data_IF_963903620684
#
_entry.id   IF_963903620684
#
_cell.length_a   1.000
_cell.length_b   1.000
_cell.length_c   1.000
_cell.angle_alpha   90.00
_cell.angle_beta   90.00
_cell.angle_gamma   90.00
#
_symmetry.space_group_name_H-M   'P 1'
#
loop_
_entity.id
_entity.type
_entity.pdbx_description
1 polymer ?
#
# COMPACT_ATOMS: atom_id res chain seq x y z
N UNK A 1 -18.86 2.59 -7.89
CA UNK A 1 -18.78 1.51 -8.45
C UNK A 1 -19.21 -0.03 -8.35
N UNK A 2 -20.23 0.18 -8.37
CA UNK A 2 -21.32 -1.17 -8.65
C UNK A 2 -20.90 -2.68 -8.70
N UNK A 3 -20.87 -3.71 -8.02
CA UNK A 3 -20.49 -4.76 -7.77
C UNK A 3 -20.70 -5.53 -9.22
N UNK A 4 -19.82 -5.17 -10.55
CA UNK A 4 -19.98 -6.03 -11.31
C UNK A 4 -19.14 -6.72 -11.68
N UNK A 5 -19.06 -8.00 -12.27
CA UNK A 5 -18.25 -9.35 -12.65
C UNK A 5 -16.97 -9.01 -12.96
N UNK A 6 -16.09 -8.84 -12.10
CA UNK A 6 -14.52 -8.50 -12.88
C UNK A 6 -14.01 -9.20 -14.26
N UNK A 7 -14.11 -8.31 -14.81
CA UNK A 7 -13.54 -8.74 -15.83
C UNK A 7 -12.81 -10.12 -16.28
N UNK A 8 -12.89 -11.00 -17.19
CA UNK A 8 -11.93 -11.75 -16.90
C UNK A 8 -10.68 -11.90 -17.78
N UNK A 9 -10.44 -10.55 -18.41
CA UNK A 9 -9.05 -10.08 -18.82
C UNK A 9 -8.90 -8.81 -18.16
N UNK A 10 -7.37 -8.61 -18.57
CA UNK A 10 -7.00 -7.07 -17.76
C UNK A 10 -7.76 -6.04 -18.77
N UNK A 11 -7.66 -4.64 -18.23
CA UNK A 11 -8.00 -3.67 -19.36
C UNK A 11 -7.65 -3.67 -20.49
N UNK A 12 -7.74 -3.23 -21.34
CA UNK A 12 -6.77 -3.05 -23.20
C UNK A 12 -5.64 -1.93 -22.95
N UNK A 13 -5.86 -0.46 -21.60
CA UNK A 13 -5.92 0.55 -21.61
C UNK A 13 -4.47 0.01 -20.67
N UNK A 14 -4.40 -0.64 -19.56
CA UNK A 14 -3.88 -1.89 -18.73
C UNK A 14 -2.60 -2.65 -19.53
N UNK A 15 -3.21 -3.18 -20.57
CA UNK A 15 -1.73 -3.95 -21.42
C UNK A 15 -1.50 -3.29 -22.24
N UNK A 16 -1.82 -2.10 -23.15
CA UNK A 16 -1.01 -1.35 -24.44
C UNK A 16 -0.13 -0.96 -23.27
N UNK A 17 -0.13 0.09 -22.08
CA UNK A 17 0.71 0.33 -21.05
C UNK A 17 1.93 -0.42 -21.03
N UNK A 18 1.30 -1.61 -20.32
CA UNK A 18 2.40 -2.61 -19.95
C UNK A 18 3.00 -2.90 -21.25
N UNK A 19 2.87 -3.18 -22.82
CA UNK A 19 3.44 -3.73 -23.54
C UNK A 19 4.36 -1.94 -23.92
N UNK A 20 3.86 -0.54 -24.08
CA UNK A 20 4.22 0.48 -24.01
C UNK A 20 5.87 0.60 -23.59
N UNK A 21 5.79 -0.31 -21.82
CA UNK A 21 6.65 0.11 -20.95
C UNK A 21 7.90 -1.25 -21.56
N UNK A 22 7.27 -2.44 -22.10
CA UNK A 22 8.48 -3.51 -22.53
C UNK A 22 9.40 -2.53 -23.66
N UNK A 23 8.33 -2.30 -24.51
CA UNK A 23 9.19 -1.63 -25.83
C UNK A 23 10.67 -0.34 -25.42
N UNK A 24 9.82 0.41 -24.34
CA UNK A 24 10.63 1.57 -23.80
C UNK A 24 11.96 0.49 -22.73
N UNK A 25 11.97 -0.35 -22.19
CA UNK A 25 12.60 -0.74 -21.58
C UNK A 25 13.39 -1.61 -22.19
N UNK A 26 13.46 -2.12 -23.09
CA UNK A 26 14.36 -3.07 -23.78
C UNK A 26 14.71 -4.31 -22.92
N UNK A 27 16.10 -4.29 -23.34
CA UNK A 27 17.22 -4.76 -22.76
C UNK A 27 18.01 -4.37 -21.66
N UNK A 28 17.01 -3.01 -21.07
CA UNK A 28 17.93 -2.67 -19.75
C UNK A 28 17.26 -3.37 -19.12
N UNK A 29 17.93 -2.82 -17.37
CA UNK A 29 17.91 -3.85 -16.24
C UNK A 29 15.94 -3.25 -15.75
N UNK A 30 16.06 -4.15 -15.09
CA UNK A 30 14.33 -4.19 -14.80
C UNK A 30 13.89 -3.26 -13.40
N UNK A 31 13.30 -2.42 -13.55
CA UNK A 31 13.06 -1.26 -12.08
C UNK A 31 12.27 -2.08 -11.73
N UNK A 32 12.27 -1.54 -10.32
CA UNK A 32 11.76 -1.49 -9.45
C UNK A 32 10.00 -1.12 -9.30
N UNK A 33 9.31 -2.14 -9.42
CA UNK A 33 7.99 -1.44 -9.27
C UNK A 33 7.55 -0.77 -7.79
N UNK A 34 6.94 0.41 -7.77
CA UNK A 34 6.32 1.12 -6.45
C UNK A 34 5.31 1.55 -6.36
N UNK A 35 3.80 0.74 -5.78
CA UNK A 35 2.66 1.11 -5.54
C UNK A 35 2.51 2.12 -4.70
N UNK A 36 1.62 2.94 -5.02
CA UNK A 36 1.69 4.20 -4.06
C UNK A 36 -0.10 4.18 -3.36
N UNK A 37 -0.19 2.84 -3.34
CA UNK A 37 -1.44 2.95 -2.24
C UNK A 37 -2.48 2.80 -3.14
N UNK A 38 -3.75 2.29 -2.04
CA UNK A 38 -5.74 1.89 -3.07
C UNK A 38 -5.32 1.13 -4.08
N UNK A 39 -4.01 0.09 -3.85
CA UNK A 39 -3.92 -0.92 -5.31
C UNK A 39 -4.67 -1.70 -5.00
N UNK A 40 -5.21 -1.90 -3.54
CA UNK A 40 -6.06 -3.18 -2.85
C UNK A 40 -7.21 -2.54 -2.44
N UNK A 41 -8.28 -2.04 -2.74
CA UNK A 41 -9.44 -1.29 -2.07
C UNK A 41 -10.17 -2.20 -1.23
N UNK A 42 -9.53 -2.19 -0.02
CA UNK A 42 -10.30 -3.43 1.10
C UNK A 42 -11.56 -2.70 1.73
N UNK A 43 -11.45 -1.25 1.89
CA UNK A 43 -12.46 -0.20 2.18
C UNK A 43 -13.79 -0.19 1.16
N UNK A 44 -13.93 -0.76 0.67
CA UNK A 44 -14.96 -0.42 -0.65
C UNK A 44 -15.37 -1.35 -1.11
N UNK A 45 -14.79 -2.78 -1.58
CA UNK A 45 -14.83 -3.89 -1.93
C UNK A 45 -14.59 -5.40 -1.24
N UNK A 46 -15.25 -6.40 -1.81
CA UNK A 46 -14.79 -7.36 -1.39
C UNK A 46 -13.56 -8.06 -1.11
N UNK A 47 -13.09 -8.65 -0.22
CA UNK A 47 -11.51 -9.07 -0.72
C UNK A 47 -11.29 -10.05 -1.47
N UNK A 48 -11.86 -11.05 -1.78
CA UNK A 48 -11.94 -12.02 -3.02
C UNK A 48 -12.02 -11.10 -4.46
N UNK A 49 -12.91 -10.29 -4.68
CA UNK A 49 -12.79 -9.40 -5.77
C UNK A 49 -11.52 -8.51 -5.71
N UNK A 50 -11.37 -7.95 -5.02
CA UNK A 50 -9.80 -7.10 -5.09
C UNK A 50 -8.86 -7.53 -4.97
N UNK A 51 -8.60 -9.41 -4.79
CA UNK A 51 -7.74 -9.69 -4.44
C UNK A 51 -7.39 -10.71 -6.52
N UNK A 52 -8.33 -10.99 -6.75
CA UNK A 52 -8.76 -11.31 -8.56
C UNK A 52 -7.60 -9.60 -9.11
N UNK A 53 -8.72 -8.79 -8.89
CA UNK A 53 -8.02 -7.56 -9.36
C UNK A 53 -6.82 -7.24 -9.28
N UNK A 54 -6.29 -7.15 -8.31
CA UNK A 54 -4.70 -7.16 -7.98
C UNK A 54 -3.86 -8.44 -8.70
N UNK A 55 -4.59 -9.61 -8.91
CA UNK A 55 -3.75 -10.38 -9.28
C UNK A 55 -3.32 -10.46 -10.96
N UNK A 56 -4.95 -10.16 -11.51
CA UNK A 56 -4.81 -9.25 -12.65
C UNK A 56 -4.12 -8.39 -12.93
N UNK A 57 -3.38 -7.30 -12.21
CA UNK A 57 -2.33 -5.86 -12.08
C UNK A 57 -0.87 -7.11 -12.45
N UNK A 58 -0.86 -8.20 -11.39
CA UNK A 58 0.88 -8.76 -11.36
C UNK A 58 0.84 -9.92 -12.76
N UNK A 59 -0.15 -10.57 -13.65
CA UNK A 59 -0.14 -10.95 -14.13
C UNK A 59 -0.08 -10.31 -15.81
N UNK A 60 -0.46 -9.37 -15.54
CA UNK A 60 0.58 -8.27 -16.59
C UNK A 60 2.02 -7.72 -16.71
N UNK A 61 1.95 -7.33 -15.29
CA UNK A 61 3.06 -7.02 -15.71
C UNK A 61 4.42 -8.05 -15.09
N UNK A 62 4.11 -9.56 -14.63
CA UNK A 62 5.09 -10.47 -14.91
C UNK A 62 4.08 -11.65 -15.34
N UNK A 63 3.95 -11.35 -16.39
CA UNK A 63 3.64 -12.35 -17.32
C UNK A 63 4.47 -13.74 -17.18
N UNK A 64 3.54 -15.18 -17.11
CA UNK A 64 4.64 -16.25 -17.45
C UNK A 64 5.32 -16.47 -18.42
N UNK A 65 4.86 -16.63 -19.64
CA UNK A 65 5.26 -16.43 -21.16
C UNK A 65 6.11 -15.89 -21.68
N UNK A 66 6.42 -13.86 -21.00
CA UNK A 66 6.56 -13.00 -21.68
C UNK A 66 7.89 -12.35 -20.55
N UNK A 67 8.96 -11.37 -21.15
CA UNK A 67 9.46 -10.62 -20.53
C UNK A 67 8.80 -10.02 -19.32
N UNK A 68 9.39 -10.34 -17.48
CA UNK A 68 8.56 -9.57 -16.72
C UNK A 68 9.33 -8.33 -17.34
N UNK A 69 8.28 -7.11 -16.80
CA UNK A 69 8.39 -5.65 -16.58
C UNK A 69 9.20 -5.14 -15.33
N UNK A 70 9.48 -5.61 -14.55
CA UNK A 70 9.54 -5.07 -13.37
C UNK A 70 10.40 -6.31 -12.36
N UNK A 71 11.41 -6.26 -10.99
CA UNK A 71 12.35 -6.72 -10.69
C UNK A 71 10.97 -7.63 -9.48
N UNK A 72 10.79 -8.36 -9.20
CA UNK A 72 10.32 -9.01 -8.06
C UNK A 72 10.20 -8.65 -6.71
N UNK A 73 11.31 -7.26 -6.30
CA UNK A 73 10.96 -6.76 -5.04
C UNK A 73 10.34 -5.28 -5.49
N UNK A 74 9.35 -5.93 -4.70
CA UNK A 74 8.02 -4.79 -4.88
C UNK A 74 7.76 -4.07 -3.47
N UNK A 75 8.08 -2.63 -3.69
CA UNK A 75 7.49 -1.40 -2.60
C UNK A 75 5.90 -0.96 -2.92
N UNK A 76 5.64 -1.42 -1.86
CA UNK A 76 4.39 -0.63 -1.50
C UNK A 76 4.08 0.47 -0.53
N UNK A 77 3.52 1.15 -0.86
CA UNK A 77 3.03 2.56 0.24
C UNK A 77 2.33 2.48 0.68
N UNK A 78 1.22 2.43 1.64
CA UNK A 78 -0.08 2.52 1.84
C UNK A 78 -1.07 3.52 1.57
N UNK A 79 -2.35 3.43 1.25
CA UNK A 79 -2.79 4.47 0.57
C UNK A 79 -4.17 4.55 2.17
N UNK A 80 -5.24 5.23 2.16
CA UNK A 80 -6.15 5.13 3.29
C UNK A 80 -7.16 3.98 2.94
N UNK A 81 -7.27 3.41 2.45
CA UNK A 81 -8.69 2.09 1.73
C UNK A 81 -7.71 0.90 2.23
N UNK A 82 -6.55 1.10 1.99
CA UNK A 82 -5.83 -0.39 2.15
C UNK A 82 -4.74 -0.51 3.03
N UNK A 83 -4.72 1.15 4.50
CA UNK A 83 -4.14 1.23 5.24
C UNK A 83 -3.77 0.43 6.53
N UNK A 84 -4.84 -1.33 6.04
CA UNK A 84 -4.58 -2.17 7.26
C UNK A 84 -3.39 -2.84 7.02
N UNK A 85 -2.92 -2.80 5.35
CA UNK A 85 -1.84 -3.88 5.24
C UNK A 85 -0.75 -3.77 5.76
N UNK A 86 -0.75 -1.91 6.26
CA UNK A 86 0.53 -1.57 7.23
C UNK A 86 0.45 -2.04 8.37
N UNK A 87 -1.02 -2.15 8.82
CA UNK A 87 -1.08 -2.47 10.45
C UNK A 87 -0.65 -3.73 10.59
N UNK A 88 -1.58 -4.88 9.28
CA UNK A 88 -0.97 -6.23 9.26
C UNK A 88 0.87 -6.46 9.40
N UNK A 89 1.26 -5.54 8.75
CA UNK A 89 2.73 -5.76 9.04
C UNK A 89 3.40 -5.26 9.94
N UNK A 90 3.04 -4.31 10.95
CA UNK A 90 3.44 -4.24 12.03
C UNK A 90 3.35 -5.08 12.80
N UNK A 91 1.79 -5.81 12.68
CA UNK A 91 1.68 -7.05 14.24
C UNK A 91 1.93 -7.91 13.78
N UNK A 92 3.02 -8.57 12.13
CA UNK A 92 3.43 -9.68 11.96
C UNK A 92 4.69 -9.36 12.58
N UNK A 93 5.11 -8.43 12.87
CA UNK A 93 6.81 -7.94 12.99
C UNK A 93 7.00 -7.93 14.38
N UNK A 94 5.84 -7.33 14.90
CA UNK A 94 5.70 -7.80 16.71
C UNK A 94 5.67 -8.96 17.14
N UNK A 95 4.55 -10.21 16.40
CA UNK A 95 4.91 -11.44 16.28
C UNK A 95 5.82 -12.21 16.24
N UNK A 96 6.69 -11.30 15.19
CA UNK A 96 7.97 -11.90 14.78
C UNK A 96 9.01 -11.52 16.15
N UNK A 97 9.20 -10.88 16.69
CA UNK A 97 9.72 -10.28 17.58
C UNK A 97 9.51 -11.11 18.93
N UNK A 98 8.19 -11.32 19.33
CA UNK A 98 7.87 -12.17 19.87
C UNK A 98 8.50 -13.72 19.77
N UNK A 99 8.35 -14.17 19.14
CA UNK A 99 9.03 -15.08 19.17
C UNK A 99 9.78 -16.05 19.08
N UNK A 100 11.03 -14.71 18.74
CA UNK A 100 12.52 -14.45 18.98
C UNK A 100 12.94 -14.25 20.13
N UNK A 101 11.61 -14.53 21.51
CA UNK A 101 12.47 -14.11 22.62
C UNK A 101 12.52 -12.16 22.72
N UNK A 102 12.20 -10.69 21.96
CA UNK A 102 11.85 -9.76 22.03
C UNK A 102 10.48 -9.80 22.91
N UNK A 103 10.86 -8.71 23.94
CA UNK A 103 9.49 -8.02 24.31
C UNK A 103 9.86 -6.74 23.58
N UNK A 104 9.32 -5.85 22.48
CA UNK A 104 9.00 -4.95 21.77
C UNK A 104 8.25 -4.02 22.70
N UNK A 105 8.90 -2.71 23.26
CA UNK A 105 8.09 -1.80 24.21
C UNK A 105 6.85 -0.74 23.84
N UNK A 106 7.01 -0.82 22.14
CA UNK A 106 5.87 -0.20 21.13
C UNK A 106 6.00 -0.77 19.67
N UNK A 107 4.91 -0.89 19.12
CA UNK A 107 5.17 -1.28 17.94
C UNK A 107 5.91 0.28 16.75
N UNK A 108 6.44 -0.64 15.86
CA UNK A 108 7.13 0.65 14.93
C UNK A 108 6.35 1.29 14.24
N UNK A 109 6.13 2.28 14.04
CA UNK A 109 5.18 3.15 13.41
C UNK A 109 5.23 3.84 12.34
N UNK A 110 7.26 4.18 12.19
CA UNK A 110 7.49 5.29 10.87
C UNK A 110 8.50 3.81 10.13
N UNK A 111 8.22 3.86 8.63
CA UNK A 111 9.77 3.57 7.98
C UNK A 111 10.70 4.84 7.80
N UNK A 112 11.37 4.76 7.47
CA UNK A 112 12.82 5.43 7.40
C UNK A 112 12.45 6.29 5.95
N UNK A 113 12.54 7.64 5.68
CA UNK A 113 11.98 8.30 4.84
C UNK A 113 12.80 7.89 3.70
N UNK A 114 14.36 7.49 3.77
CA UNK A 114 15.26 7.49 2.67
C UNK A 114 16.40 5.88 3.54
N UNK A 115 15.86 4.87 2.78
CA UNK A 115 16.05 3.77 2.79
C UNK A 115 15.06 2.36 2.35
N UNK A 116 15.54 1.02 2.73
CA UNK A 116 14.39 0.00 2.29
C UNK A 116 13.78 -0.11 3.39
N UNK A 117 12.25 0.12 2.95
CA UNK A 117 11.33 -0.40 3.91
C UNK A 117 11.58 -1.66 4.22
N UNK A 118 11.40 -2.19 5.55
CA UNK A 118 11.56 -3.24 6.20
C UNK A 118 10.68 -3.96 6.69
N UNK A 119 9.40 -3.66 6.84
CA UNK A 119 8.03 -4.61 6.79
C UNK A 119 8.00 -5.36 5.64
N UNK A 120 7.66 -6.43 5.94
CA UNK A 120 7.09 -7.53 4.76
C UNK A 120 5.24 -7.43 4.64
N UNK A 121 4.86 -7.13 3.39
CA UNK A 121 3.81 -7.35 3.46
C UNK A 121 3.06 -8.88 2.96
N UNK A 122 3.08 -9.37 3.79
CA UNK A 122 2.77 -10.77 3.71
C UNK A 122 1.42 -10.96 3.01
N UNK A 123 0.43 -10.21 3.17
CA UNK A 123 -1.14 -10.56 2.27
C UNK A 123 -0.55 -10.73 1.09
N UNK A 124 0.39 -9.10 0.92
CA UNK A 124 0.31 -9.30 -0.87
C UNK A 124 1.05 -10.28 -1.00
N UNK A 125 2.30 -11.10 -0.63
CA UNK A 125 3.38 -11.91 -0.71
C UNK A 125 2.91 -13.04 -0.99
N UNK A 126 1.48 -13.51 -0.35
CA UNK A 126 1.15 -15.01 -0.15
C UNK A 126 -0.44 -14.43 -1.35
N UNK A 127 -0.94 -13.40 -2.04
CA UNK A 127 -1.49 -13.36 -3.08
C UNK A 127 -0.94 -13.45 -4.73
N UNK A 128 0.97 -13.20 -4.01
CA UNK A 128 1.35 -13.47 -5.74
C UNK A 128 2.00 -14.43 -5.33
N UNK A 129 2.14 -15.39 -4.56
CA UNK A 129 1.99 -16.54 -4.16
C UNK A 129 0.97 -17.82 -4.95
N UNK A 130 -0.22 -17.27 -5.04
CA UNK A 130 -0.82 -18.17 -6.08
C UNK A 130 -0.41 -17.85 -7.58
N UNK A 131 0.91 -17.19 -8.17
CA UNK A 131 1.12 -17.32 -9.21
C UNK A 131 3.10 -18.25 -9.23
N UNK A 132 3.08 -19.56 -9.54
CA UNK A 132 4.28 -20.02 -9.31
C UNK A 132 5.35 -19.76 -9.80
N UNK A 133 5.31 -19.00 -10.68
CA UNK A 133 6.59 -18.42 -11.73
C UNK A 133 7.05 -17.53 -11.02
N UNK A 134 6.10 -16.77 -9.79
CA UNK A 134 6.12 -15.99 -9.00
C UNK A 134 7.20 -16.05 -7.54
N UNK A 135 7.55 -17.82 -7.50
CA UNK A 135 8.05 -17.99 -6.19
C UNK A 135 9.30 -17.00 -5.78
N UNK A 136 9.57 -16.44 -4.66
CA UNK A 136 10.61 -15.60 -4.12
C UNK A 136 10.30 -14.39 -4.59
N UNK A 137 8.83 -13.99 -4.69
CA UNK A 137 8.61 -12.44 -4.87
C UNK A 137 8.39 -12.01 -3.62
N UNK A 138 9.06 -10.19 -3.49
CA UNK A 138 9.03 -9.97 -2.08
C UNK A 138 8.42 -8.96 -2.11
N UNK A 139 7.38 -8.60 -0.96
CA UNK A 139 6.08 -6.84 -1.03
C UNK A 139 7.01 -6.51 0.44
N UNK A 140 7.70 -5.36 0.20
CA UNK A 140 8.04 -4.46 1.04
C UNK A 140 6.70 -2.99 1.33
N UNK A 141 6.65 -2.96 2.67
CA UNK A 141 5.43 -2.07 2.82
C UNK A 141 6.31 -0.57 3.35
N UNK A 142 5.89 0.42 3.32
CA UNK A 142 5.86 1.54 3.82
C UNK A 142 4.78 2.53 4.36
N UNK A 143 4.82 3.14 5.46
CA UNK A 143 3.81 4.14 5.25
C UNK A 143 4.66 5.08 6.37
N UNK A 144 4.15 7.01 6.41
CA UNK A 144 3.25 7.29 5.50
C UNK A 144 3.91 7.25 3.68
N UNK A 145 5.51 7.33 3.74
CA UNK A 145 6.30 7.73 2.79
C UNK A 145 7.02 6.85 2.47
N UNK A 146 7.71 7.13 0.91
CA UNK A 146 8.83 6.65 0.94
C UNK A 146 9.63 6.91 0.02
N UNK A 147 11.47 7.29 0.16
CA UNK A 147 11.91 8.08 -0.40
C UNK A 147 13.25 7.32 -1.08
N UNK A 148 14.05 7.97 -2.73
CA UNK A 148 14.95 7.55 -2.96
C UNK A 148 15.84 8.21 -3.07
N UNK A 149 17.30 8.68 -2.25
CA UNK A 149 18.30 9.35 -2.97
C UNK A 149 19.35 8.93 -3.63
N UNK A 150 19.90 9.98 -4.61
CA UNK A 150 20.73 9.66 -4.97
C UNK A 150 21.98 8.92 -3.93
N UNK A 151 23.49 8.59 -4.90
CA UNK A 151 24.25 8.27 -4.13
C UNK A 151 25.16 9.44 -3.34
N UNK A 152 25.21 10.73 -3.78
CA UNK A 152 25.35 11.84 -2.87
C UNK A 152 24.67 12.52 -2.52
N UNK A 153 22.89 11.93 -1.96
CA UNK A 153 22.28 12.51 -1.72
C UNK A 153 22.05 14.17 -2.19
N UNK A 154 21.97 14.51 -2.81
CA UNK A 154 22.22 15.14 -3.59
C UNK A 154 20.26 15.47 -4.07
N UNK A 155 19.88 14.81 -4.61
CA UNK A 155 18.42 14.59 -5.39
C UNK A 155 17.91 13.73 -4.28
N UNK A 156 16.60 13.86 -4.13
CA UNK A 156 15.62 13.25 -3.51
C UNK A 156 14.56 12.88 -3.95
N UNK A 157 13.61 11.59 -4.52
CA UNK A 157 12.25 11.76 -4.90
C UNK A 157 11.84 11.08 -3.72
N UNK A 158 10.69 11.70 -3.22
CA UNK A 158 9.74 11.26 -1.50
C UNK A 158 8.16 10.83 -2.55
N UNK A 159 8.31 9.36 -2.25
CA UNK A 159 6.64 9.02 -2.68
C UNK A 159 5.45 9.11 -2.03
N UNK A 160 4.17 9.35 -1.76
CA UNK A 160 3.44 8.96 -0.97
C UNK A 160 2.30 8.56 -1.92
N UNK A 161 0.97 8.19 -0.64
CA UNK A 161 -0.12 7.94 -1.24
C UNK A 161 -0.72 9.75 -1.65
N UNK A 162 -0.83 10.57 -0.67
CA UNK A 162 -0.95 11.85 -0.29
C UNK A 162 -2.48 11.99 0.59
N UNK A 163 -3.09 10.89 1.26
CA UNK A 163 -4.83 10.96 1.75
C UNK A 163 -4.53 12.58 2.53
N UNK A 164 -2.90 12.09 3.52
CA UNK A 164 -2.75 12.98 4.74
C UNK A 164 -2.42 14.71 4.36
N UNK A 165 -3.09 15.04 3.15
CA UNK A 165 -3.00 16.26 2.38
C UNK A 165 -4.44 16.39 2.52
N UNK A 166 -5.32 15.32 2.30
CA UNK A 166 -6.40 16.10 1.96
C UNK A 166 -7.17 16.81 3.13
N UNK A 167 -7.83 17.71 2.49
CA UNK A 167 -8.58 18.35 3.78
C UNK A 167 -9.33 17.97 4.90
N UNK A 168 -9.92 16.79 4.46
CA UNK A 168 -10.95 16.16 5.56
C UNK A 168 -9.87 15.64 6.28
N UNK A 169 -8.71 15.12 6.31
CA UNK A 169 -7.97 14.29 7.24
C UNK A 169 -7.53 15.67 7.99
N UNK A 170 -7.22 17.09 7.61
CA UNK A 170 -6.33 18.18 8.24
C UNK A 170 -7.70 18.61 9.19
N UNK A 171 -8.70 18.44 8.99
CA UNK A 171 -9.94 19.15 9.06
C UNK A 171 -10.02 18.03 10.99
N UNK A 172 -9.70 16.89 10.53
CA UNK A 172 -9.86 15.82 11.87
C UNK A 172 -8.72 15.85 12.99
N UNK A 173 -7.75 16.13 12.44
CA UNK A 173 -6.92 16.65 12.71
C UNK A 173 -6.33 17.87 13.75
N UNK A 174 -7.35 19.15 12.90
CA UNK A 174 -7.49 20.39 13.39
C UNK A 174 -8.46 20.61 15.09
N UNK A 175 -9.71 19.67 14.88
CA UNK A 175 -10.54 19.56 15.64
C UNK A 175 -10.21 18.69 16.86
N UNK A 176 -9.18 17.59 16.94
CA UNK A 176 -8.53 17.05 18.05
C UNK A 176 -8.03 18.10 18.70
N UNK A 177 -6.46 18.26 17.75
CA UNK A 177 -5.85 19.79 18.19
C UNK A 177 -6.27 20.68 19.47
N UNK A 178 -7.60 20.67 19.02
CA UNK A 178 -8.37 21.88 19.80
C UNK A 178 -8.83 21.44 20.92
N UNK A 179 -9.35 19.89 20.65
CA UNK A 179 -10.11 19.44 22.03
C UNK A 179 -9.06 18.96 22.60
N UNK A 180 -7.86 18.64 22.35
CA UNK A 180 -6.45 18.05 23.37
C UNK A 180 -5.73 19.59 23.94
N UNK A 181 -5.84 20.50 23.11
CA UNK A 181 -5.16 21.87 23.55
C UNK A 181 -3.79 21.66 23.45
N UNK A 182 -3.57 20.55 22.10
CA UNK A 182 -2.09 20.08 21.45
C UNK A 182 -1.67 20.92 20.54
N UNK A 183 -0.58 21.00 19.82
CA UNK A 183 -0.30 21.66 18.28
C UNK A 183 -0.59 21.10 17.51
N UNK A 184 -1.89 21.67 16.42
CA UNK A 184 -2.17 21.00 15.47
C UNK A 184 -1.77 20.63 14.47
N UNK A 185 -0.17 20.49 13.96
CA UNK A 185 0.26 20.63 13.38
C UNK A 185 1.70 19.17 13.55
N UNK A 186 1.45 17.91 12.91
CA UNK A 186 2.71 17.06 13.06
C UNK A 186 4.28 17.49 12.38
N UNK A 187 4.93 17.51 13.40
CA UNK A 187 6.45 17.88 13.07
C UNK A 187 7.57 16.57 12.74
N UNK A 188 6.90 15.72 13.25
CA UNK A 188 7.33 14.70 12.93
C UNK A 188 6.97 13.52 11.97
N UNK A 189 7.36 12.89 11.09
CA UNK A 189 6.92 11.30 10.21
C UNK A 189 5.92 10.92 11.46
N UNK A 190 6.72 10.25 12.53
CA UNK A 190 6.28 9.81 13.91
C UNK A 190 4.53 10.31 13.99
N UNK A 191 4.72 11.39 14.26
CA UNK A 191 3.45 12.52 14.79
C UNK A 191 2.25 12.28 13.80
N UNK A 192 3.02 12.60 12.06
CA UNK A 192 1.71 12.58 11.39
C UNK A 192 1.51 10.88 11.01
N UNK A 193 2.06 9.91 11.44
CA UNK A 193 1.53 8.72 11.33
C UNK A 193 0.37 8.62 12.55
N UNK A 194 0.69 8.70 13.56
CA UNK A 194 0.12 9.15 15.00
C UNK A 194 -1.42 9.62 14.80
N UNK A 195 -1.72 10.58 13.82
CA UNK A 195 -2.64 11.37 13.88
C UNK A 195 -3.47 10.84 12.46
N UNK A 196 -2.86 10.59 11.71
CA UNK A 196 -4.00 9.74 10.82
C UNK A 196 -3.85 8.04 10.70
N UNK A 197 -3.70 7.23 11.64
CA UNK A 197 -3.80 6.26 11.35
C UNK A 197 -5.16 5.89 12.06
N UNK A 198 -5.52 6.05 13.51
CA UNK A 198 -6.96 6.33 13.96
C UNK A 198 -7.73 6.50 13.45
N UNK A 199 -7.77 7.99 12.07
CA UNK A 199 -8.66 8.93 11.60
C UNK A 199 -9.08 7.30 10.15
N UNK A 200 -7.73 7.06 9.75
CA UNK A 200 -7.86 5.96 9.19
C UNK A 200 -8.95 4.95 9.26
N UNK A 201 -8.45 4.15 10.16
CA UNK A 201 -9.05 3.19 10.47
C UNK A 201 -10.12 3.49 11.41
N UNK A 202 -10.28 4.61 12.12
CA UNK A 202 -12.34 4.49 12.47
C UNK A 202 -13.06 4.86 10.65
N UNK A 203 -12.44 5.87 10.18
CA UNK A 203 -13.17 6.03 8.58
C UNK A 203 -13.37 4.80 7.78
N UNK A 204 -12.39 3.64 7.66
CA UNK A 204 -12.27 2.79 6.51
C UNK A 204 -12.47 1.16 7.52
N UNK A 205 -12.15 1.27 9.02
CA UNK A 205 -12.24 -0.15 9.34
C UNK A 205 -14.07 -0.42 9.34
N UNK A 206 -14.76 0.70 10.14
CA UNK A 206 -16.47 0.29 10.73
C UNK A 206 -17.12 0.80 9.74
N UNK A 207 -16.74 1.54 9.10
CA UNK A 207 -17.55 2.21 7.96
C UNK A 207 -17.57 1.34 6.90
N UNK A 208 -16.10 1.08 6.33
CA UNK A 208 -15.79 0.57 4.59
C UNK A 208 -15.69 -0.93 4.61
N UNK A 209 -14.63 -1.38 5.66
CA UNK A 209 -15.20 -2.96 6.01
C UNK A 209 -16.54 -4.66 5.77
N UNK A 210 -17.28 -3.04 6.25
CA UNK A 210 -18.40 -3.91 5.98
C UNK A 210 -18.84 -3.43 4.14
N UNK A 211 -18.20 -4.48 3.51
CA UNK A 211 -18.33 -4.37 2.34
C UNK A 211 -19.01 -4.45 1.44
N UNK A 212 -20.22 -5.42 2.16
CA UNK A 212 -21.51 -5.30 2.29
C UNK A 212 -22.97 -4.43 2.41
N UNK A 213 -21.87 -3.56 3.10
CA UNK A 213 -22.65 -1.92 3.67
C UNK A 213 -22.33 -0.79 2.99
N UNK A 214 -21.41 -1.15 2.21
CA UNK A 214 -20.71 -0.18 1.38
C UNK A 214 -22.07 -0.38 0.08
N UNK A 215 -22.04 -1.93 -0.37
CA UNK A 215 -22.73 -2.16 -1.10
C UNK A 215 -24.46 -1.63 -1.22
N UNK A 216 -24.87 -1.64 -0.35
CA UNK A 216 -26.14 -0.85 -0.13
C UNK A 216 -25.96 0.32 0.58
N UNK A 217 -24.99 1.36 0.56
CA UNK A 217 -25.55 2.09 0.67
C UNK A 217 -24.90 3.51 -0.84
N UNK A 218 -24.84 2.60 -1.76
CA UNK A 218 -24.75 3.26 -3.13
C UNK A 218 -25.60 2.64 -4.44
N UNK A 219 -26.64 2.41 -3.29
CA UNK A 219 -28.11 1.84 -4.09
C UNK A 219 -29.48 2.76 -3.48
N UNK A 220 -29.07 4.04 -2.41
CA UNK A 220 -30.00 5.25 -1.57
C UNK A 220 -29.29 6.45 -2.25
#
# INVERSE_FOLDING_TARGET
LGGGEIAREPSPVLAAFAAGLRATLGDREKPQLVLLGDALDLGLSPFGDVSKAFLQLIDVFYPENEQEIFRRDIVYIAGNHDHHLWRMAQDHRFVTQLQGGEIPGDLEHITPIIGQPTHSCRLMESLIAQRPHLAGASVRIAYPNWGLADADRKRVVVMHHGHYLDGMYRALSNMRGFLEQTPARPATMHQLEAENGPWIDFLWSDLGSAGEVGGQTGSL
#
